data_IF_393760370611
#
_entry.id   IF_393760370611
#
_cell.length_a   1.000
_cell.length_b   1.000
_cell.length_c   1.000
_cell.angle_alpha   90.00
_cell.angle_beta   90.00
_cell.angle_gamma   90.00
#
_symmetry.space_group_name_H-M   'P 1'
#
loop_
_entity.id
_entity.type
_entity.pdbx_description
1 polymer ?
#
# COMPACT_ATOMS: atom_id res chain seq x y z
N UNK A 1 -5.38 14.76 0.66
CA UNK A 1 -4.75 14.59 1.92
C UNK A 1 -3.93 13.39 2.14
N UNK A 2 -2.83 13.17 2.76
CA UNK A 2 -2.42 12.18 2.87
C UNK A 2 -2.99 10.68 3.70
N UNK A 3 -3.79 10.84 4.37
CA UNK A 3 -4.25 10.26 5.02
C UNK A 3 -5.52 9.21 4.45
N UNK A 4 -5.82 10.27 3.17
CA UNK A 4 -7.26 9.63 2.37
C UNK A 4 -6.43 8.34 1.19
N UNK A 5 -4.90 9.31 0.95
CA UNK A 5 -4.52 8.11 -0.24
C UNK A 5 -4.17 6.89 0.79
N UNK A 6 -3.47 6.86 1.63
CA UNK A 6 -3.51 5.91 2.71
C UNK A 6 -4.59 5.14 3.06
N UNK A 7 -5.23 5.33 3.19
CA UNK A 7 -6.76 4.38 3.27
C UNK A 7 -7.18 3.90 1.93
N UNK A 8 -6.61 4.34 0.99
CA UNK A 8 -7.17 4.19 -0.10
C UNK A 8 -6.06 2.80 -0.40
N UNK A 9 -5.02 3.31 -0.17
CA UNK A 9 -3.83 2.11 -0.84
C UNK A 9 -3.88 0.79 0.15
N UNK A 10 -4.43 0.74 1.45
CA UNK A 10 -4.36 0.12 2.05
C UNK A 10 -5.99 -0.77 2.08
N UNK A 11 -6.70 -0.24 1.81
CA UNK A 11 -8.07 -1.08 1.20
C UNK A 11 -7.63 -1.80 0.02
N UNK A 12 -6.69 -1.19 -1.07
CA UNK A 12 -6.67 -1.66 -2.13
C UNK A 12 -5.85 -3.24 -2.20
N UNK A 13 -5.09 -2.65 -1.14
CA UNK A 13 -4.05 -4.08 -1.29
C UNK A 13 -4.50 -5.02 -0.42
N UNK A 14 -5.64 -5.17 0.26
CA UNK A 14 -6.22 -5.38 1.26
C UNK A 14 -7.30 -6.86 0.29
N UNK A 15 -8.19 -6.00 -0.98
CA UNK A 15 -9.02 -6.64 -1.60
C UNK A 15 -8.61 -6.90 -2.65
N UNK A 16 -7.66 -6.68 -2.89
CA UNK A 16 -6.68 -6.95 -4.46
C UNK A 16 -5.26 -7.26 -4.09
N UNK A 17 -5.59 -8.54 -4.85
CA UNK A 17 -4.12 -9.17 -4.51
C UNK A 17 -3.05 -8.84 -5.99
N UNK A 18 -3.83 -8.66 -7.08
CA UNK A 18 -2.80 -7.91 -7.98
C UNK A 18 -2.63 -7.36 -7.63
N UNK A 19 -3.26 -6.19 -7.29
CA UNK A 19 -2.77 -4.79 -6.89
C UNK A 19 -1.16 -4.65 -5.69
N UNK A 20 -1.96 -5.62 -5.12
CA UNK A 20 -0.65 -5.47 -4.12
C UNK A 20 0.82 -6.07 -4.48
N UNK A 21 0.46 -7.07 -5.21
CA UNK A 21 2.07 -7.47 -6.32
C UNK A 21 2.32 -6.89 -7.55
N UNK A 22 1.63 -5.96 -8.06
CA UNK A 22 1.51 -4.90 -8.86
C UNK A 22 2.71 -4.09 -8.16
N UNK A 23 2.40 -3.53 -7.39
CA UNK A 23 2.51 -3.07 -5.31
C UNK A 23 3.97 -3.45 -5.44
N UNK A 24 4.49 -4.38 -5.06
CA UNK A 24 5.80 -4.95 -4.77
C UNK A 24 6.98 -5.12 -6.29
N UNK A 25 6.33 -4.87 -7.11
CA UNK A 25 6.76 -5.49 -8.73
C UNK A 25 7.27 -3.75 -9.17
N UNK A 26 6.49 -3.26 -9.36
CA UNK A 26 6.33 -1.92 -9.95
C UNK A 26 5.79 -0.87 -9.40
N UNK A 27 6.63 -0.57 -7.56
CA UNK A 27 5.44 0.26 -6.62
C UNK A 27 5.56 1.94 -7.48
N UNK A 28 6.14 2.38 -7.84
CA UNK A 28 6.31 4.11 -8.70
C UNK A 28 5.19 4.09 -9.45
N UNK A 29 5.33 2.80 -10.50
CA UNK A 29 4.59 3.12 -11.51
C UNK A 29 2.87 2.81 -10.96
N UNK A 30 3.23 1.69 -10.50
CA UNK A 30 1.46 1.34 -9.63
C UNK A 30 0.81 2.13 -9.16
N UNK A 31 1.45 3.10 -8.01
CA UNK A 31 0.78 4.01 -7.28
C UNK A 31 0.61 4.92 -7.67
N UNK A 32 1.46 5.70 -9.67
CA UNK A 32 1.12 6.54 -10.09
C UNK A 32 -0.21 6.49 -11.22
N UNK A 33 -0.57 4.98 -11.67
CA UNK A 33 -1.32 4.33 -12.24
C UNK A 33 -2.91 5.01 -11.21
N UNK A 34 -3.24 4.61 -9.84
CA UNK A 34 -3.96 5.02 -8.98
C UNK A 34 -4.15 6.67 -8.44
N UNK A 35 -3.46 7.51 -8.72
CA UNK A 35 -3.41 8.94 -8.76
C UNK A 35 -2.60 8.52 -7.41
N UNK A 36 -1.98 7.98 -6.73
CA UNK A 36 -1.12 8.06 -5.61
C UNK A 36 0.10 9.19 -6.00
N UNK A 37 0.81 10.07 -4.99
CA UNK A 37 2.07 10.90 -5.66
C UNK A 37 3.09 9.46 -4.85
N UNK A 38 4.12 8.84 -5.93
CA UNK A 38 5.23 8.46 -5.01
C UNK A 38 6.14 9.01 -4.52
N UNK A 39 5.86 9.20 -3.36
CA UNK A 39 6.99 9.86 -2.62
C UNK A 39 7.69 8.76 -2.86
N UNK A 40 9.51 9.54 -1.66
CA UNK A 40 10.58 8.49 -1.52
C UNK A 40 10.66 7.71 -0.63
N UNK A 41 9.80 8.24 0.58
CA UNK A 41 9.20 7.68 1.76
C UNK A 41 8.68 6.21 1.61
N UNK A 42 7.64 6.20 0.56
CA UNK A 42 7.11 5.23 0.47
C UNK A 42 7.16 4.05 -0.56
N UNK A 43 8.20 4.58 -1.85
CA UNK A 43 9.12 4.03 -2.82
C UNK A 43 10.01 3.05 -1.77
N UNK A 44 10.73 3.68 -0.22
CA UNK A 44 11.54 3.01 0.17
C UNK A 44 11.19 1.84 1.53
N UNK A 45 10.04 2.14 1.70
CA UNK A 45 9.08 1.38 2.28
C UNK A 45 8.59 0.30 1.42
N UNK A 46 8.27 0.71 0.49
CA UNK A 46 8.02 -0.54 -0.41
C UNK A 46 9.11 -1.37 -0.84
N UNK A 47 10.09 -0.82 -0.81
CA UNK A 47 11.88 -1.94 -1.52
C UNK A 47 11.89 -2.50 -0.13
N UNK A 48 11.96 -4.27 -0.83
CA UNK A 48 12.67 -5.04 -0.26
C UNK A 48 11.37 -5.82 0.26
N UNK A 49 10.12 -5.64 0.15
CA UNK A 49 8.78 -6.32 0.80
C UNK A 49 8.75 -7.06 -0.53
N UNK A 50 7.53 -8.03 0.05
CA UNK A 50 6.88 -9.26 -0.92
C UNK A 50 5.48 -8.98 -0.35
N UNK A 51 4.34 -9.70 -1.26
CA UNK A 51 3.27 -9.70 -1.12
C UNK A 51 2.89 -9.92 0.20
N UNK A 52 3.26 -10.84 0.81
CA UNK A 52 2.78 -11.15 2.10
C UNK A 52 2.98 -10.39 3.28
N UNK A 53 4.44 -9.76 3.44
CA UNK A 53 4.81 -8.58 3.81
C UNK A 53 4.21 -7.43 3.70
N UNK A 54 3.72 -6.82 2.80
CA UNK A 54 2.49 -5.92 2.49
C UNK A 54 0.94 -5.94 2.72
N UNK A 55 0.89 -7.22 2.81
CA UNK A 55 -0.70 -7.53 3.25
C UNK A 55 -0.73 -7.26 4.75
N UNK A 56 0.65 -7.96 5.66
CA UNK A 56 0.37 -7.97 6.96
C UNK A 56 0.79 -6.85 7.41
N UNK A 57 1.56 -5.93 6.92
CA UNK A 57 1.19 -4.00 6.96
C UNK A 57 0.14 -3.32 6.75
N UNK A 58 -0.77 -3.79 6.05
CA UNK A 58 -2.17 -3.24 5.39
C UNK A 58 -3.19 -3.42 6.35
N UNK A 59 -2.77 -4.57 7.04
CA UNK A 59 -3.58 -5.59 8.17
C UNK A 59 -4.37 -4.83 9.42
N UNK A 60 -2.23 -4.38 9.84
CA UNK A 60 -1.82 -3.62 11.07
C UNK A 60 -2.70 -2.36 10.59
N UNK A 61 -2.55 -1.74 9.84
CA UNK A 61 -3.25 -0.25 10.25
C UNK A 61 -4.97 -0.59 9.89
N UNK A 62 -5.64 -1.85 9.44
CA UNK A 62 -6.90 -2.08 9.38
C UNK A 62 -7.27 -1.77 10.73
N UNK A 63 -6.39 -2.97 11.43
CA UNK A 63 -6.19 -3.17 12.34
C UNK A 63 -6.61 -2.25 13.42
N UNK A 64 -5.63 -1.52 13.20
CA UNK A 64 -5.44 -0.45 14.23
C UNK A 64 -6.92 0.76 14.25
N UNK A 65 -7.39 0.85 12.99
CA UNK A 65 -8.25 1.75 12.76
C UNK A 65 -9.53 1.15 13.69
N UNK A 66 -9.42 -0.36 13.54
CA UNK A 66 -10.59 -0.74 13.86
C UNK A 66 -10.98 -0.59 15.35
N UNK A 67 -9.22 -0.78 15.97
CA UNK A 67 -9.51 -1.02 17.56
C UNK A 67 -10.13 -0.14 17.94
N UNK A 68 -10.05 1.33 17.55
CA UNK A 68 -10.54 2.44 18.41
C UNK A 68 -12.08 2.30 17.96
#
# INVERSE_FOLDING_TARGET
MASDDLEILVGKILSDEDFAQALVENPEQTLKDNGIDPTIDLLDALQGVDVEALKNLAASFGDNKAAV
#
